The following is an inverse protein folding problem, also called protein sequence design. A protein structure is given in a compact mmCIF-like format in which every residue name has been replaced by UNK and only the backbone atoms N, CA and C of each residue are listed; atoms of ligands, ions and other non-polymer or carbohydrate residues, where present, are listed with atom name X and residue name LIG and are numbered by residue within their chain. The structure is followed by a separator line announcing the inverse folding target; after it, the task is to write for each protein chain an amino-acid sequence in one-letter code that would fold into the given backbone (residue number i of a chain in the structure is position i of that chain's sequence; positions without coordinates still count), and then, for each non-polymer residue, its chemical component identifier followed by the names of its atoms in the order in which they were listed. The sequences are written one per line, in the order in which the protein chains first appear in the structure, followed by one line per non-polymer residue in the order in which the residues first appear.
data_IF_168292265198
#
_entry.id   IF_168292265198
#
_cell.length_a   1.000
_cell.length_b   1.000
_cell.length_c   1.000
_cell.angle_alpha   90.00
_cell.angle_beta   90.00
_cell.angle_gamma   90.00
#
_symmetry.space_group_name_H-M   'P 1'
#
loop_
_entity.id
_entity.type
_entity.pdbx_description
1 polymer ?
#
# COMPACT_ATOMS: atom_id res chain seq x y z
N UNK A 1 -0.61 -7.39 -13.23
CA UNK A 1 -0.11 -6.41 -14.37
C UNK A 1 0.72 -5.86 -13.36
N UNK A 2 2.19 -5.27 -14.73
CA UNK A 2 3.20 -4.97 -13.43
C UNK A 2 3.46 -3.46 -13.68
N UNK A 3 3.34 -2.91 -12.17
CA UNK A 3 3.35 -1.05 -12.37
C UNK A 3 4.69 -0.64 -11.89
N UNK A 4 5.50 0.58 -11.83
CA UNK A 4 6.87 0.86 -11.41
C UNK A 4 6.57 2.59 -10.85
N UNK A 5 7.30 2.61 -9.56
CA UNK A 5 6.37 4.32 -9.32
C UNK A 5 7.47 4.21 -8.28
N UNK A 6 7.68 5.86 -7.49
CA UNK A 6 8.12 6.23 -6.45
C UNK A 6 7.39 6.49 -5.12
N UNK A 7 7.95 5.90 -4.33
CA UNK A 7 6.95 5.88 -2.61
C UNK A 7 7.76 6.95 -2.07
N UNK A 8 7.57 8.05 -1.98
CA UNK A 8 8.06 9.08 -1.84
C UNK A 8 7.71 9.24 0.36
N UNK A 9 7.92 8.67 1.06
CA UNK A 9 7.56 9.24 3.03
C UNK A 9 8.25 9.90 3.13
N UNK A 10 9.38 10.59 2.67
CA UNK A 10 9.92 11.81 2.98
C UNK A 10 10.75 12.34 2.04
N UNK A 11 11.44 13.92 2.29
CA UNK A 11 12.41 14.13 1.43
C UNK A 11 13.74 13.36 1.25
N UNK A 12 14.09 12.69 2.19
CA UNK A 12 15.16 11.84 2.32
C UNK A 12 15.28 10.35 2.09
N UNK A 13 13.59 9.94 1.93
CA UNK A 13 12.99 8.72 1.80
C UNK A 13 11.87 8.67 0.91
N UNK A 14 12.68 8.02 -0.31
CA UNK A 14 12.49 7.40 -1.78
C UNK A 14 12.93 6.08 -1.82
N UNK A 15 11.55 5.27 -2.16
CA UNK A 15 11.55 3.92 -2.37
C UNK A 15 11.06 3.69 -4.35
N UNK A 16 11.96 3.35 -4.71
CA UNK A 16 11.56 2.82 -6.35
C UNK A 16 11.23 1.52 -6.13
N UNK A 17 9.72 1.71 -6.13
CA UNK A 17 8.84 0.19 -6.30
C UNK A 17 8.68 -0.48 -7.89
N UNK A 18 9.03 -1.59 -8.06
CA UNK A 18 8.54 -2.59 -8.51
C UNK A 18 7.28 -3.68 -8.35
N UNK A 19 6.31 -3.12 -8.96
CA UNK A 19 4.95 -3.75 -7.87
C UNK A 19 4.18 -4.74 -8.89
N UNK A 20 4.19 -6.21 -8.68
CA UNK A 20 3.46 -7.03 -9.35
C UNK A 20 1.93 -7.24 -8.79
N UNK A 21 1.36 -6.64 -9.49
CA UNK A 21 -0.04 -6.15 -8.92
C UNK A 21 -0.73 -7.59 -9.60
N UNK A 22 -1.76 -8.10 -8.62
CA UNK A 22 -2.59 -9.42 -9.28
C UNK A 22 -3.64 -9.48 -8.29
N UNK A 23 -4.80 -10.20 -8.49
CA UNK A 23 -6.18 -10.12 -7.55
C UNK A 23 -6.28 -11.98 -7.97
N UNK A 24 -5.73 -12.38 -6.20
CA UNK A 24 -5.78 -13.67 -6.39
C UNK A 24 -7.02 -14.12 -5.63
N UNK A 25 -8.20 -13.30 -5.44
CA UNK A 25 -9.69 -13.49 -5.35
C UNK A 25 -10.61 -12.26 -5.23
N UNK A 26 -12.01 -12.71 -5.35
CA UNK A 26 -12.69 -11.45 -5.46
C UNK A 26 -12.68 -10.47 -4.33
N UNK A 27 -12.77 -9.58 -4.51
CA UNK A 27 -12.31 -7.77 -3.88
C UNK A 27 -11.11 -7.93 -3.26
N UNK A 28 -10.06 -8.61 -3.44
CA UNK A 28 -8.91 -8.23 -3.23
C UNK A 28 -7.50 -8.24 -4.04
N UNK A 29 -6.77 -6.83 -3.80
CA UNK A 29 -5.67 -6.73 -4.83
C UNK A 29 -4.49 -6.65 -4.33
N UNK A 30 -3.58 -7.45 -4.94
CA UNK A 30 -2.36 -8.07 -4.46
C UNK A 30 -1.02 -6.80 -4.82
N UNK A 31 -0.14 -6.04 -4.24
CA UNK A 31 0.68 -5.53 -5.05
C UNK A 31 2.02 -6.23 -3.94
N UNK A 32 2.78 -6.84 -4.67
CA UNK A 32 4.13 -7.41 -4.10
C UNK A 32 5.30 -6.42 -5.20
N UNK A 33 5.91 -6.06 -4.23
CA UNK A 33 7.28 -5.39 -4.46
C UNK A 33 8.42 -5.90 -5.08
N UNK A 34 8.89 -5.96 -6.22
CA UNK A 34 10.20 -7.21 -6.14
C UNK A 34 11.31 -6.46 -6.10
N UNK A 35 11.41 -5.15 -5.54
CA UNK A 35 12.66 -4.83 -5.08
C UNK A 35 12.59 -4.45 -3.41
N UNK A 36 11.70 -6.06 -2.73
CA UNK A 36 11.36 -6.22 -1.57
C UNK A 36 10.97 -6.72 -0.75
N UNK A 37 10.61 -6.74 0.58
CA UNK A 37 9.61 -8.04 0.94
C UNK A 37 8.04 -7.30 1.01
N UNK A 38 8.34 -6.01 0.88
CA UNK A 38 6.97 -5.41 0.92
C UNK A 38 5.75 -5.66 -0.22
N UNK A 39 4.51 -6.40 1.06
CA UNK A 39 3.42 -6.66 0.25
C UNK A 39 2.60 -5.86 0.66
N UNK A 40 1.55 -5.10 -0.33
CA UNK A 40 0.52 -4.32 0.12
C UNK A 40 -0.77 -5.19 -0.49
N UNK A 41 -1.69 -5.41 0.87
CA UNK A 41 -2.88 -5.87 -0.24
C UNK A 41 -4.17 -4.82 0.38
N UNK A 42 -4.88 -4.88 -0.81
CA UNK A 42 -6.58 -3.84 -0.89
C UNK A 42 -7.82 -4.81 -0.91
N UNK A 43 -8.48 -4.69 0.20
CA UNK A 43 -9.60 -5.39 0.53
C UNK A 43 -10.56 -4.70 0.10
N UNK A 44 -11.99 -5.02 -0.57
CA UNK A 44 -13.17 -4.31 -0.94
C UNK A 44 -14.34 -5.47 -0.32
N UNK A 45 -14.55 -5.20 0.71
CA UNK A 45 -16.30 -5.75 0.98
C UNK A 45 -17.26 -4.80 0.99
N UNK A 46 -18.24 -5.24 0.53
CA UNK A 46 -19.61 -4.52 0.89
C UNK A 46 -19.46 -4.02 2.34
N UNK A 47 -20.40 -2.79 2.50
CA UNK A 47 -21.08 -2.09 3.57
C UNK A 47 -22.11 -1.34 3.78
N UNK A 48 -22.84 -1.34 3.37
CA UNK A 48 -24.18 -0.90 2.96
C UNK A 48 -24.89 -1.07 2.06
N UNK A 49 -25.99 -0.42 1.65
CA UNK A 49 -26.94 -0.30 0.43
C UNK A 49 -25.71 0.92 -0.69
N UNK A 50 -25.24 0.09 -1.78
CA UNK A 50 -24.27 1.46 -2.60
C UNK A 50 -22.84 1.79 -1.61
N UNK A 51 -22.46 1.05 -1.01
CA UNK A 51 -20.99 1.57 -0.43
C UNK A 51 -19.93 0.48 -0.01
N UNK A 52 -19.39 0.34 -0.28
CA UNK A 52 -17.79 -0.25 -0.28
C UNK A 52 -16.96 0.32 0.93
N UNK A 53 -16.61 -0.79 1.87
CA UNK A 53 -15.25 -0.74 2.78
C UNK A 53 -14.12 -1.11 2.10
N UNK A 54 -12.84 -0.25 2.23
CA UNK A 54 -12.17 -0.71 1.67
C UNK A 54 -10.66 -0.60 2.79
N UNK A 55 -10.44 -2.01 2.74
CA UNK A 55 -8.86 -1.30 3.93
C UNK A 55 -8.17 -2.30 3.07
N UNK A 56 -6.52 -1.47 3.69
CA UNK A 56 -5.57 -1.71 3.15
C UNK A 56 -4.37 -2.41 4.19
N UNK A 57 -3.56 -3.39 3.95
CA UNK A 57 -2.63 -4.05 4.94
C UNK A 57 -1.53 -3.64 3.91
N UNK A 58 -0.60 -3.48 4.48
CA UNK A 58 0.60 -3.33 4.16
C UNK A 58 1.84 -4.22 5.11
N UNK A 59 2.28 -5.64 4.95
CA UNK A 59 3.34 -6.27 5.16
C UNK A 59 4.49 -5.92 4.91
N UNK A 60 5.85 -6.45 5.82
CA UNK A 60 7.18 -6.34 4.88
C UNK A 60 8.10 -7.27 6.31
N UNK A 61 9.11 -7.80 6.09
CA UNK A 61 10.07 -8.90 6.66
C UNK A 61 11.13 -7.20 7.36
N UNK A 62 11.01 -7.60 8.31
CA UNK A 62 11.94 -6.04 9.17
C UNK A 62 13.28 -5.86 8.72
N UNK A 63 13.77 -5.05 9.26
CA UNK A 63 15.24 -4.72 8.63
C UNK A 63 16.97 -5.49 8.33
N UNK A 64 16.51 -6.90 7.71
CA UNK A 64 17.17 -7.60 8.00
C UNK A 64 17.30 -8.05 5.56
N UNK A 65 16.93 -7.18 5.02
CA UNK A 65 17.09 -6.85 3.67
C UNK A 65 18.06 -5.61 3.34
N UNK A 66 18.91 -5.20 2.55
CA UNK A 66 19.74 -4.42 2.44
C UNK A 66 19.11 -3.16 1.96
N UNK A 67 19.28 -2.13 2.94
CA UNK A 67 19.09 -1.05 2.96
C UNK A 67 17.41 -0.79 3.42
N UNK A 68 17.58 -1.06 4.65
CA UNK A 68 16.16 -0.93 5.39
C UNK A 68 15.42 0.39 5.45
N UNK A 69 14.51 0.58 4.90
CA UNK A 69 13.69 1.89 4.34
C UNK A 69 12.95 1.84 5.54
N UNK A 70 12.30 0.97 6.80
CA UNK A 70 11.36 0.54 7.64
C UNK A 70 12.18 -0.24 8.84
N UNK A 71 13.20 1.00 9.06
CA UNK A 71 13.35 1.00 10.91
C UNK A 71 12.45 1.17 11.88
N UNK A 72 12.37 -0.26 12.62
CA UNK A 72 10.97 -0.07 13.17
C UNK A 72 10.60 0.40 13.96
N UNK A 73 10.77 1.83 14.03
CA UNK A 73 9.40 2.76 14.31
C UNK A 73 9.20 4.12 13.83
N UNK A 74 10.23 4.10 12.52
CA UNK A 74 9.46 5.57 11.85
C UNK A 74 8.10 4.76 10.44
N UNK A 75 8.67 3.59 10.00
CA UNK A 75 7.57 3.87 9.08
C UNK A 75 6.26 3.31 8.99
N UNK A 76 6.01 2.57 9.96
CA UNK A 76 4.46 2.38 10.12
C UNK A 76 3.81 3.82 9.94
N UNK A 77 4.04 4.53 11.06
CA UNK A 77 3.42 5.74 11.03
C UNK A 77 3.43 6.76 9.74
N UNK A 78 4.50 6.24 9.29
CA UNK A 78 4.52 7.38 7.74
C UNK A 78 4.23 6.55 6.33
N UNK A 79 4.15 5.36 6.33
CA UNK A 79 3.25 4.64 5.62
C UNK A 79 1.74 4.57 5.75
N UNK A 80 1.49 4.41 6.90
CA UNK A 80 -0.06 4.46 7.59
C UNK A 80 -0.39 6.04 6.72
N UNK A 81 0.05 7.16 7.20
CA UNK A 81 -0.30 8.49 6.37
C UNK A 81 -0.43 8.41 5.08
N UNK A 82 0.33 8.02 4.14
CA UNK A 82 0.26 8.26 3.08
C UNK A 82 -1.21 7.25 2.40
N UNK A 83 -1.42 5.88 3.11
CA UNK A 83 -2.38 5.25 2.54
C UNK A 83 -3.77 5.80 3.36
N UNK A 84 -3.77 6.69 4.52
CA UNK A 84 -4.99 7.23 4.73
C UNK A 84 -5.08 8.55 3.86
N UNK A 85 -4.00 9.06 3.29
CA UNK A 85 -4.42 10.32 2.22
C UNK A 85 -4.71 9.62 1.09
N UNK A 86 -4.55 8.52 0.87
CA UNK A 86 -4.81 7.88 -0.59
C UNK A 86 -6.24 7.15 -0.25
N UNK A 87 -6.85 6.20 0.59
CA UNK A 87 -8.06 6.21 1.06
C UNK A 87 -9.14 7.39 0.97
N UNK A 88 -8.53 8.32 2.01
CA UNK A 88 -9.60 9.84 1.53
C UNK A 88 -9.77 10.14 0.31
N UNK A 89 -9.00 10.43 -0.53
CA UNK A 89 -8.83 10.97 -2.33
C UNK A 89 -9.62 9.28 -2.95
N UNK A 90 -9.35 7.91 -2.67
CA UNK A 90 -10.49 6.95 -3.43
C UNK A 90 -12.08 7.03 -2.68
N UNK A 91 -12.65 7.40 -1.28
CA UNK A 91 -13.55 7.89 -1.24
C UNK A 91 -14.22 9.45 -1.84
N UNK A 92 -13.18 10.09 -1.92
CA UNK A 92 -13.52 11.61 -2.62
C UNK A 92 -14.14 11.16 -3.87
N UNK A 93 -13.44 10.06 -4.36
CA UNK A 93 -13.24 10.02 -5.78
C UNK A 93 -14.64 9.60 -6.50
N UNK A 94 -15.16 8.11 -5.70
CA UNK A 94 -16.00 7.69 -5.72
C UNK A 94 -17.58 8.22 -4.92
N UNK A 95 -17.03 9.35 -3.87
CA UNK A 95 -18.47 9.97 -3.64
C UNK A 95 -19.05 11.28 -4.11
N UNK A 96 -19.21 11.27 -5.21
CA UNK A 96 -19.48 12.25 -5.91
C UNK A 96 -20.94 12.18 -6.34
#
# INVERSE_FOLDING_TARGET
TLVHWKLQATSKRIRDCLLEVGEPQDGQLVEKDRNSSMVTTWTVTPSGEDSSRVVVTTTWDGAGGIGGFFEKTFAPKGLARIYDAELAKLAAHFGA
#
